data_IF_335258525512
#
_entry.id   IF_335258525512
#
_cell.length_a   1.000
_cell.length_b   1.000
_cell.length_c   1.000
_cell.angle_alpha   90.00
_cell.angle_beta   90.00
_cell.angle_gamma   90.00
#
_symmetry.space_group_name_H-M   'P 1'
#
loop_
_entity.id
_entity.type
_entity.pdbx_description
1 polymer ?
#
# COMPACT_ATOMS: atom_id res chain seq x y z
N UNK A 1 20.54 -20.05 14.48
CA UNK A 1 20.78 -19.61 13.28
C UNK A 1 19.08 -20.14 12.71
N UNK A 2 18.25 -18.82 12.99
CA UNK A 2 16.72 -19.30 12.55
C UNK A 2 16.81 -18.76 11.13
N UNK A 3 16.81 -19.61 9.89
CA UNK A 3 16.03 -19.26 8.49
C UNK A 3 15.22 -18.66 8.59
N UNK A 4 14.33 -17.77 9.07
CA UNK A 4 13.52 -17.00 8.43
C UNK A 4 13.58 -16.17 7.10
N UNK A 5 13.20 -17.22 6.00
CA UNK A 5 12.87 -16.09 4.81
C UNK A 5 12.37 -15.14 5.22
N UNK A 6 13.06 -14.01 5.20
CA UNK A 6 12.42 -12.43 5.78
C UNK A 6 11.63 -12.27 4.47
N UNK A 7 10.70 -11.75 4.23
CA UNK A 7 9.91 -11.48 3.11
C UNK A 7 10.24 -10.37 2.18
N UNK A 8 10.93 -9.53 3.02
CA UNK A 8 12.03 -8.44 2.67
C UNK A 8 13.24 -8.82 1.39
N UNK A 9 13.42 -10.41 1.00
CA UNK A 9 14.11 -10.31 0.20
C UNK A 9 13.59 -10.36 -1.35
N UNK A 10 12.03 -10.36 -1.18
CA UNK A 10 11.74 -10.31 -2.93
C UNK A 10 10.44 -8.57 -2.96
N UNK A 11 9.91 -8.60 -1.90
CA UNK A 11 8.69 -7.60 -1.65
C UNK A 11 8.81 -6.73 -0.31
N UNK A 12 8.53 -5.22 -1.30
CA UNK A 12 8.36 -3.95 0.03
C UNK A 12 7.39 -3.64 -0.02
N UNK A 13 6.75 -3.24 1.86
CA UNK A 13 5.60 -2.78 1.66
C UNK A 13 5.35 -0.87 1.39
N UNK A 14 4.53 -0.70 1.53
CA UNK A 14 4.24 1.18 1.15
C UNK A 14 4.85 1.49 2.62
N UNK A 15 4.47 1.03 3.65
CA UNK A 15 5.39 1.49 4.97
C UNK A 15 5.23 0.41 5.83
N UNK A 16 6.37 0.34 7.07
CA UNK A 16 6.31 -0.21 8.28
C UNK A 16 5.76 0.30 9.20
N UNK A 17 5.69 -0.63 10.37
CA UNK A 17 5.30 -0.75 11.88
C UNK A 17 6.33 -0.64 12.65
N UNK A 18 6.56 0.51 12.93
CA UNK A 18 7.67 0.77 14.22
C UNK A 18 7.48 -0.15 15.02
N UNK A 19 8.22 -0.41 16.27
CA UNK A 19 8.09 -1.47 18.00
C UNK A 19 7.29 -0.23 18.56
N UNK A 20 7.13 1.11 18.39
CA UNK A 20 5.90 2.16 19.39
C UNK A 20 4.58 1.91 18.72
N UNK A 21 4.27 1.36 17.21
CA UNK A 21 3.26 1.03 16.73
C UNK A 21 3.32 2.82 15.96
N UNK A 22 4.34 3.58 15.75
CA UNK A 22 4.06 4.58 14.52
C UNK A 22 4.45 3.71 12.87
N UNK A 23 4.06 4.43 12.10
CA UNK A 23 4.16 4.02 11.11
C UNK A 23 5.50 4.72 10.04
N UNK A 24 6.28 3.73 9.73
CA UNK A 24 7.99 4.04 8.76
C UNK A 24 7.40 4.43 8.00
N UNK A 25 8.15 5.18 6.79
CA UNK A 25 8.42 5.44 5.53
C UNK A 25 9.07 4.27 5.01
N UNK A 26 8.73 3.02 3.59
CA UNK A 26 9.11 2.42 3.19
C UNK A 26 9.30 2.88 1.58
N UNK A 27 8.75 2.24 1.07
CA UNK A 27 8.68 2.90 -0.91
C UNK A 27 7.18 3.92 -1.09
N UNK A 28 6.18 4.18 0.30
CA UNK A 28 5.56 5.67 0.63
C UNK A 28 7.14 6.05 1.48
N UNK A 29 7.26 7.64 0.96
CA UNK A 29 7.84 8.46 1.54
C UNK A 29 7.43 9.73 2.85
N UNK A 30 6.24 9.70 2.59
CA UNK A 30 5.10 10.40 3.61
C UNK A 30 3.40 10.11 2.83
N UNK A 31 2.69 10.14 3.81
CA UNK A 31 1.53 9.91 3.33
C UNK A 31 0.00 10.95 4.25
N UNK A 32 -0.89 11.76 3.81
CA UNK A 32 -1.99 12.59 4.63
C UNK A 32 -2.79 11.92 4.53
N UNK A 33 -4.04 12.28 4.92
CA UNK A 33 -5.46 12.19 5.18
C UNK A 33 -6.23 13.15 5.31
N UNK A 34 -7.30 13.00 4.71
CA UNK A 34 -8.18 13.96 5.05
C UNK A 34 -8.81 13.98 6.44
N UNK A 35 -9.74 15.21 6.90
CA UNK A 35 -9.90 15.27 8.16
C UNK A 35 -11.33 13.63 9.00
N UNK A 36 -11.86 13.16 7.73
CA UNK A 36 -12.56 12.05 8.19
C UNK A 36 -12.25 10.39 8.00
N UNK A 37 -10.94 10.70 7.66
CA UNK A 37 -9.95 9.49 7.56
C UNK A 37 -10.61 8.59 5.61
N UNK A 38 -11.63 9.09 5.13
CA UNK A 38 -12.04 8.64 3.98
C UNK A 38 -11.05 8.62 3.03
N UNK A 39 -9.85 9.43 2.89
CA UNK A 39 -8.89 9.98 2.15
C UNK A 39 -8.08 9.61 2.84
N UNK A 40 -6.52 8.53 1.93
CA UNK A 40 -5.60 9.05 2.33
C UNK A 40 -4.58 8.57 0.81
N UNK A 41 -3.65 10.18 0.89
CA UNK A 41 -2.68 10.10 -0.27
C UNK A 41 -1.34 9.72 -0.09
N UNK A 42 -0.63 8.72 -0.65
CA UNK A 42 0.55 8.30 -0.20
C UNK A 42 1.81 9.23 -1.47
N UNK A 43 2.84 9.28 -0.91
CA UNK A 43 3.64 9.83 -1.72
C UNK A 43 4.82 9.14 -2.16
N UNK A 44 5.02 8.67 -2.96
CA UNK A 44 6.18 7.27 -3.17
C UNK A 44 7.47 7.73 -3.30
N UNK A 45 8.87 6.84 -3.29
CA UNK A 45 9.70 7.25 -3.36
C UNK A 45 10.40 6.97 -4.89
N UNK A 46 10.72 8.15 -5.10
CA UNK A 46 11.53 7.97 -7.09
C UNK A 46 12.41 7.31 -7.29
N UNK A 47 12.90 6.71 -8.66
CA UNK A 47 13.59 5.91 -9.08
C UNK A 47 14.00 4.40 -8.28
N UNK A 48 12.67 4.06 -7.73
CA UNK A 48 13.07 2.76 -7.03
C UNK A 48 12.56 1.92 -8.76
N UNK A 49 13.33 0.65 -8.79
CA UNK A 49 13.09 0.21 -9.74
C UNK A 49 12.71 -1.54 -9.26
N UNK A 50 12.21 -2.12 -10.08
CA UNK A 50 11.70 -3.81 -9.93
C UNK A 50 13.42 -4.70 -10.32
N UNK A 51 13.50 -5.83 -10.42
CA UNK A 51 14.63 -6.62 -10.56
C UNK A 51 14.93 -6.46 -12.40
N UNK A 52 13.99 -6.90 -13.20
CA UNK A 52 13.85 -6.32 -14.31
C UNK A 52 14.07 -4.77 -14.53
N UNK A 53 14.36 -3.83 -13.98
CA UNK A 53 14.92 -2.54 -14.58
C UNK A 53 14.05 -1.41 -14.33
N UNK A 54 12.16 -1.91 -14.80
CA UNK A 54 11.65 -0.85 -14.75
C UNK A 54 11.21 -0.56 -13.36
N UNK A 55 10.93 0.98 -13.36
CA UNK A 55 11.06 2.24 -12.77
C UNK A 55 9.58 1.39 -11.80
N UNK A 56 9.11 1.43 -10.64
CA UNK A 56 8.15 1.85 -10.06
C UNK A 56 7.09 2.56 -10.30
N UNK A 57 5.92 3.08 -9.89
CA UNK A 57 5.24 4.25 -10.49
C UNK A 57 4.15 3.66 -9.60
N UNK A 58 2.70 4.89 -9.24
CA UNK A 58 1.72 4.82 -8.58
C UNK A 58 0.95 3.82 -9.54
N UNK A 59 1.14 3.66 -10.98
CA UNK A 59 0.01 2.53 -11.64
C UNK A 59 0.74 1.05 -10.86
N UNK A 60 1.86 0.96 -10.72
CA UNK A 60 1.99 -0.42 -10.49
C UNK A 60 1.82 -1.11 -8.74
N UNK A 61 1.76 0.32 -8.02
CA UNK A 61 1.19 0.32 -6.67
C UNK A 61 -0.58 -0.32 -7.12
N UNK A 62 -1.01 0.53 -7.59
CA UNK A 62 -2.71 0.13 -7.69
C UNK A 62 -3.28 -0.85 -8.58
N UNK A 63 -1.97 -1.41 -9.44
CA UNK A 63 -2.09 -3.02 -10.17
C UNK A 63 -1.69 -4.13 -8.95
N UNK A 64 -1.09 -3.59 -8.00
CA UNK A 64 -0.62 -5.02 -7.00
C UNK A 64 -1.82 -4.90 -6.09
N UNK A 65 -2.64 -3.77 -5.65
CA UNK A 65 -3.04 -3.56 -4.10
C UNK A 65 -4.80 -4.46 -5.12
N UNK A 66 -5.27 -3.95 -6.50
CA UNK A 66 -6.32 -5.03 -7.73
C UNK A 66 -6.02 -5.93 -7.52
N UNK A 67 -4.61 -6.61 -7.52
CA UNK A 67 -4.53 -7.74 -8.11
C UNK A 67 -4.42 -8.32 -6.62
N UNK A 68 -4.43 -8.09 -5.30
CA UNK A 68 -4.50 -8.40 -3.91
C UNK A 68 -6.17 -8.49 -3.94
N UNK A 69 -6.96 -8.00 -4.53
CA UNK A 69 -8.21 -7.44 -3.93
C UNK A 69 -9.22 -8.46 -4.75
N UNK A 70 -8.98 -8.48 -6.09
CA UNK A 70 -9.53 -9.50 -6.91
C UNK A 70 -9.59 -11.02 -6.43
N UNK A 71 -11.09 -11.38 -5.58
CA UNK A 71 -11.32 -12.84 -5.19
C UNK A 71 -10.21 -13.89 -5.83
N UNK A 72 -9.98 -14.29 -6.98
CA UNK A 72 -9.83 -15.12 -8.14
C UNK A 72 -8.49 -15.25 -7.85
N UNK A 73 -7.43 -14.27 -7.43
CA UNK A 73 -6.04 -14.10 -7.67
C UNK A 73 -5.50 -15.00 -6.08
N UNK A 74 -6.47 -15.01 -5.28
CA UNK A 74 -5.70 -15.67 -3.73
C UNK A 74 -4.69 -14.59 -3.19
N UNK A 75 -5.22 -13.51 -3.04
CA UNK A 75 -4.41 -12.62 -2.32
C UNK A 75 -3.67 -12.26 -1.50
N UNK A 76 -2.70 -12.81 -0.67
CA UNK A 76 -2.23 -12.23 0.35
C UNK A 76 -2.31 -11.40 0.96
N UNK A 77 -3.47 -10.82 1.84
CA UNK A 77 -3.75 -9.30 2.33
C UNK A 77 -5.27 -9.23 1.55
N UNK A 78 -6.14 -10.11 1.18
CA UNK A 78 -7.12 -9.28 0.49
C UNK A 78 -8.64 -9.32 1.50
N UNK A 79 -8.39 -10.58 2.42
CA UNK A 79 -9.03 -10.46 4.30
C UNK A 79 -8.80 -9.16 4.93
N UNK A 80 -7.84 -8.51 4.58
CA UNK A 80 -7.37 -7.02 5.33
C UNK A 80 -7.81 -6.37 4.69
N UNK A 81 -7.59 -6.49 3.20
CA UNK A 81 -7.76 -4.62 2.44
C UNK A 81 -9.05 -4.95 1.68
N UNK A 82 -9.68 -5.88 1.54
CA UNK A 82 -10.78 -6.17 0.90
C UNK A 82 -12.32 -5.32 1.77
N UNK A 83 -12.44 -4.93 3.06
CA UNK A 83 -12.96 -4.45 4.09
C UNK A 83 -12.81 -3.38 3.98
N UNK A 84 -11.95 -3.02 3.55
CA UNK A 84 -11.30 -1.23 3.65
C UNK A 84 -10.68 -0.51 2.46
N UNK A 85 -10.49 -0.80 1.52
CA UNK A 85 -10.03 0.22 0.24
C UNK A 85 -11.38 -0.22 -0.53
N UNK A 86 -12.32 1.28 -0.93
CA UNK A 86 -13.32 1.44 -1.69
C UNK A 86 -12.94 1.50 -3.23
N UNK A 87 -11.62 2.02 -3.15
CA UNK A 87 -10.88 2.21 -4.54
C UNK A 87 -9.77 3.18 -4.57
N UNK A 88 -9.11 2.92 -5.64
CA UNK A 88 -7.89 3.67 -5.60
C UNK A 88 -7.41 4.45 -6.94
N UNK A 89 -6.20 5.72 -6.69
CA UNK A 89 -6.13 6.24 -8.16
C UNK A 89 -4.61 6.68 -8.30
N UNK A 90 -4.09 6.63 -9.38
CA UNK A 90 -2.78 6.93 -9.29
C UNK A 90 -2.71 8.60 -10.12
N UNK A 91 -2.58 9.44 -8.88
CA UNK A 91 -2.68 10.68 -9.11
C UNK A 91 -1.91 11.57 -10.08
N UNK A 92 -0.50 10.83 -9.86
CA UNK A 92 0.19 11.19 -11.21
C UNK A 92 1.29 9.72 -10.67
N UNK A 93 2.54 10.28 -11.54
CA UNK A 93 3.78 9.20 -11.27
C UNK A 93 4.15 8.41 -10.21
N UNK A 94 3.80 9.07 -8.93
CA UNK A 94 4.38 8.86 -7.67
C UNK A 94 3.56 9.20 -6.51
N UNK A 95 2.24 9.45 -6.58
CA UNK A 95 1.47 9.58 -5.77
C UNK A 95 0.47 9.05 -6.12
N UNK A 96 -0.41 8.15 -5.18
CA UNK A 96 -1.66 7.28 -4.93
C UNK A 96 -2.50 7.58 -4.17
N UNK A 97 -3.35 7.83 -4.39
CA UNK A 97 -5.23 8.28 -3.61
C UNK A 97 -5.85 7.15 -3.08
N UNK A 98 -6.07 6.50 -1.93
CA UNK A 98 -6.85 5.22 -1.78
C UNK A 98 -8.23 6.26 -1.07
N UNK A 99 -9.27 5.69 -1.15
CA UNK A 99 -10.34 6.19 -1.14
C UNK A 99 -10.76 4.95 0.22
N UNK A 100 -11.25 4.98 1.25
CA UNK A 100 -11.64 4.28 2.43
C UNK A 100 -12.81 4.11 2.27
N UNK A 101 -13.23 2.77 2.79
CA UNK A 101 -14.70 2.15 2.98
C UNK A 101 -15.08 2.82 4.21
N UNK A 102 -15.65 3.71 4.13
CA UNK A 102 -16.18 5.20 5.59
C UNK A 102 -16.31 3.79 6.74
N UNK A 103 -15.40 3.71 7.82
CA UNK A 103 -15.80 3.24 9.40
C UNK A 103 -17.40 3.57 9.47
N UNK A 104 -18.33 2.24 9.01
CA UNK A 104 -19.24 2.02 10.02
C UNK A 104 -18.88 2.30 11.45
N UNK A 105 -18.16 3.48 12.06
CA UNK A 105 -17.84 3.53 13.56
C UNK A 105 -20.04 3.92 13.35
N UNK A 106 -20.59 2.62 14.17
CA UNK A 106 -22.14 3.18 14.87
C UNK A 106 -21.91 3.90 15.57
N UNK A 107 -22.21 5.01 15.66
CA UNK A 107 -22.91 5.59 17.04
C UNK A 107 -23.22 4.80 18.18
#
# INVERSE_FOLDING_TARGET
>A
MDKSINRSTMFEPLSDVAKDGSLIPVLATSWVSNDDLSEWTYHLRQGVKFHNGQEMTSTDVVWSVNYILDPDNAGRGHGDLSPIIASMEAVDRYTVRFNMRGSQRSR
#
